data_IF_338582093865
#
_entry.id   IF_338582093865
#
_cell.length_a   1.000
_cell.length_b   1.000
_cell.length_c   1.000
_cell.angle_alpha   90.00
_cell.angle_beta   90.00
_cell.angle_gamma   90.00
#
_symmetry.space_group_name_H-M   'P 1'
#
loop_
_entity.id
_entity.type
_entity.pdbx_description
1 polymer ?
#
# COMPACT_ATOMS: atom_id res chain seq x y z
N UNK A 1 3.99 -0.28 38.00
CA UNK A 1 3.86 0.53 36.97
C UNK A 1 2.66 -0.18 36.29
N UNK A 2 1.81 -0.55 36.77
CA UNK A 2 0.61 -0.70 35.72
C UNK A 2 -0.14 0.08 35.53
N UNK A 3 -0.03 1.80 35.38
CA UNK A 3 -1.53 2.51 35.49
C UNK A 3 -1.78 3.56 34.27
N UNK A 4 -1.26 3.38 32.92
CA UNK A 4 -1.10 3.45 32.30
C UNK A 4 -2.08 3.01 30.92
N UNK A 5 -3.02 1.17 31.25
CA UNK A 5 -3.77 1.31 30.35
C UNK A 5 -5.25 1.34 30.40
N UNK A 6 -5.84 2.24 31.44
CA UNK A 6 -6.94 2.62 31.77
C UNK A 6 -7.66 4.03 31.16
N UNK A 7 -6.91 4.66 30.42
CA UNK A 7 -7.48 5.93 29.60
C UNK A 7 -7.24 6.10 28.19
N UNK A 8 -7.07 5.14 27.56
CA UNK A 8 -7.31 5.21 26.14
C UNK A 8 -9.08 5.06 25.85
N UNK A 9 -9.50 6.07 25.24
CA UNK A 9 -10.71 6.31 24.42
C UNK A 9 -11.22 4.86 24.09
N UNK A 10 -12.28 4.17 24.30
CA UNK A 10 -12.95 3.88 23.80
C UNK A 10 -13.09 3.73 22.15
N UNK A 11 -13.03 3.28 20.86
CA UNK A 11 -12.90 4.07 19.66
C UNK A 11 -13.77 3.56 19.11
N UNK A 12 -14.89 4.63 18.67
CA UNK A 12 -15.98 3.99 18.01
C UNK A 12 -15.62 3.70 16.99
N UNK A 13 -16.33 2.12 16.57
CA UNK A 13 -16.09 1.54 15.17
C UNK A 13 -17.62 1.80 14.52
N UNK A 14 -17.43 2.33 12.90
CA UNK A 14 -19.13 1.97 11.89
C UNK A 14 -19.36 0.70 12.25
N UNK A 15 -20.56 0.70 12.30
CA UNK A 15 -21.08 -0.54 12.27
C UNK A 15 -22.49 -0.50 11.36
N UNK A 16 -23.02 -1.11 10.11
CA UNK A 16 -22.04 -2.25 9.70
C UNK A 16 -21.18 -1.35 8.54
N UNK A 17 -19.94 -1.94 8.60
CA UNK A 17 -18.85 -1.68 7.84
C UNK A 17 -19.00 -2.18 6.33
N UNK A 18 -18.98 -1.63 5.54
CA UNK A 18 -19.06 -1.72 3.81
C UNK A 18 -18.06 -1.93 3.25
N UNK A 19 -18.42 -3.69 2.30
CA UNK A 19 -16.96 -3.71 1.69
C UNK A 19 -17.61 -3.76 -0.36
N UNK A 20 -16.57 -3.41 -1.11
CA UNK A 20 -16.84 -3.34 -1.99
C UNK A 20 -16.85 -4.97 -2.87
N UNK A 21 -18.25 -5.24 -3.11
CA UNK A 21 -18.17 -6.68 -3.48
C UNK A 21 -17.71 -7.10 -4.84
N UNK A 22 -16.87 -6.57 -5.17
CA UNK A 22 -16.44 -6.36 -6.95
C UNK A 22 -14.95 -7.00 -6.39
N UNK A 23 -14.23 -6.63 -5.47
CA UNK A 23 -12.81 -7.10 -5.22
C UNK A 23 -12.61 -8.39 -4.44
N UNK A 24 -11.60 -9.10 -4.99
CA UNK A 24 -11.50 -10.37 -5.31
C UNK A 24 -11.36 -11.09 -3.34
N UNK A 25 -10.54 -9.90 -2.61
CA UNK A 25 -10.35 -10.17 -1.11
C UNK A 25 -11.86 -10.10 -0.51
N UNK A 26 -12.82 -9.43 -0.68
CA UNK A 26 -14.29 -9.79 0.11
C UNK A 26 -14.93 -10.95 -0.58
N UNK A 27 -14.55 -11.73 -1.73
CA UNK A 27 -15.05 -13.29 -1.69
C UNK A 27 -14.68 -14.28 -0.78
N UNK A 28 -13.60 -13.62 -0.22
CA UNK A 28 -12.72 -14.49 0.77
C UNK A 28 -12.90 -14.00 2.07
N UNK A 29 -13.75 -13.22 2.64
CA UNK A 29 -13.54 -12.48 3.59
C UNK A 29 -14.20 -13.40 4.73
N UNK A 30 -15.25 -13.90 4.89
CA UNK A 30 -15.47 -15.10 6.09
C UNK A 30 -13.83 -15.45 6.54
N UNK A 31 -13.24 -16.02 5.45
CA UNK A 31 -12.50 -17.42 5.99
C UNK A 31 -11.12 -16.85 6.27
N UNK A 32 -10.73 -15.01 5.59
CA UNK A 32 -10.08 -14.25 6.16
C UNK A 32 -10.32 -13.89 7.64
N UNK A 33 -11.27 -13.66 7.89
CA UNK A 33 -12.08 -13.08 9.50
C UNK A 33 -11.59 -14.52 10.22
N UNK A 34 -12.56 -15.76 10.11
CA UNK A 34 -12.06 -17.06 10.37
C UNK A 34 -10.74 -17.13 10.98
N UNK A 35 -9.71 -16.76 10.23
CA UNK A 35 -8.18 -16.78 9.99
C UNK A 35 -7.51 -16.14 11.16
N UNK A 36 -7.92 -14.85 11.09
CA UNK A 36 -7.76 -13.82 12.02
C UNK A 36 -7.82 -14.53 13.32
N UNK A 37 -9.00 -14.50 13.29
CA UNK A 37 -9.84 -15.00 14.91
C UNK A 37 -8.86 -16.09 15.11
N UNK A 38 -9.03 -17.42 14.85
CA UNK A 38 -8.20 -18.50 15.35
C UNK A 38 -6.72 -18.16 15.49
N UNK A 39 -6.03 -18.08 14.62
CA UNK A 39 -4.58 -17.62 14.44
C UNK A 39 -3.99 -15.98 14.89
N UNK A 40 -2.46 -16.46 15.74
CA UNK A 40 -2.07 -14.85 15.79
C UNK A 40 -1.50 -14.55 14.77
N UNK A 41 -0.73 -15.66 13.75
CA UNK A 41 -0.25 -15.07 12.12
C UNK A 41 -1.14 -16.00 11.14
N UNK A 42 -1.74 -14.84 10.06
CA UNK A 42 -2.53 -15.53 9.20
C UNK A 42 -1.33 -14.49 7.75
N UNK A 43 -1.01 -15.28 7.13
CA UNK A 43 -0.10 -14.88 5.56
C UNK A 43 -1.72 -14.52 4.62
N UNK A 44 -1.69 -13.53 3.99
CA UNK A 44 -2.91 -13.31 2.62
C UNK A 44 -2.07 -12.91 1.50
N UNK A 45 -1.86 -14.31 0.56
CA UNK A 45 -1.44 -13.50 -0.44
C UNK A 45 -2.57 -13.53 -1.65
N UNK A 46 -1.85 -13.04 -2.74
CA UNK A 46 -2.50 -12.46 -3.66
C UNK A 46 -1.69 -11.60 -4.54
N UNK A 47 -2.40 -11.08 -5.72
CA UNK A 47 -2.28 -10.46 -6.81
C UNK A 47 -2.30 -8.60 -6.00
N UNK A 48 -1.44 -7.71 -6.82
CA UNK A 48 -2.00 -6.28 -6.65
C UNK A 48 -3.36 -6.15 -7.36
N UNK A 49 -4.02 -5.17 -6.59
CA UNK A 49 -5.01 -5.08 -6.77
C UNK A 49 -6.24 -5.60 -6.52
N UNK A 50 -6.23 -6.94 -5.56
CA UNK A 50 -6.98 -8.10 -5.17
C UNK A 50 -8.25 -7.25 -3.99
N UNK A 51 -7.45 -5.73 -3.41
CA UNK A 51 -8.10 -5.60 -2.38
C UNK A 51 -7.53 -5.41 -1.22
N UNK A 52 -6.62 -6.19 -0.72
CA UNK A 52 -5.16 -6.72 0.53
C UNK A 52 -5.57 -5.80 1.39
N UNK A 53 -4.83 -4.82 0.72
CA UNK A 53 -4.14 -3.00 1.45
C UNK A 53 -5.00 -2.50 1.96
N UNK A 54 -6.88 -2.34 1.48
CA UNK A 54 -7.51 -1.68 1.69
C UNK A 54 -8.79 -2.22 2.45
N UNK A 55 -8.60 -3.75 2.50
CA UNK A 55 -9.65 -4.35 2.91
C UNK A 55 -9.85 -5.53 4.10
N UNK A 56 -8.51 -5.92 4.03
CA UNK A 56 -8.20 -6.10 5.46
C UNK A 56 -7.78 -5.44 6.72
N UNK A 57 -7.51 -3.97 6.62
CA UNK A 57 -8.00 -3.60 8.24
C UNK A 57 -9.11 -3.02 8.81
N UNK A 58 -10.05 -3.13 7.86
CA UNK A 58 -11.38 -3.03 7.94
C UNK A 58 -11.99 -4.51 8.83
N UNK A 59 -11.70 -5.35 8.39
CA UNK A 59 -12.17 -7.02 8.28
C UNK A 59 -11.57 -7.16 10.26
N UNK A 60 -10.28 -6.56 9.95
CA UNK A 60 -9.95 -6.42 11.44
C UNK A 60 -10.73 -5.58 12.62
N UNK A 61 -11.48 -4.50 11.60
CA UNK A 61 -11.94 -3.61 12.25
C UNK A 61 -13.39 -4.30 13.10
N UNK A 62 -14.16 -5.43 11.95
CA UNK A 62 -14.80 -6.28 12.43
C UNK A 62 -14.79 -6.96 13.62
N UNK A 63 -14.15 -7.74 13.46
CA UNK A 63 -13.37 -8.35 14.67
C UNK A 63 -13.07 -7.83 15.62
N UNK A 64 -13.38 -6.82 15.81
CA UNK A 64 -13.04 -5.57 16.89
C UNK A 64 -12.01 -5.21 17.44
N UNK A 65 -10.98 -5.74 16.37
CA UNK A 65 -9.44 -5.02 16.63
C UNK A 65 -9.48 -3.66 16.41
N UNK A 66 -8.60 -2.76 17.01
CA UNK A 66 -8.65 -1.91 16.94
C UNK A 66 -9.17 -0.80 17.90
N UNK A 67 -9.96 -1.23 19.16
CA UNK A 67 -10.85 -0.53 19.75
C UNK A 67 -10.08 -0.22 21.09
N UNK A 68 -8.94 -0.69 21.71
CA UNK A 68 -8.79 -0.78 23.21
C UNK A 68 -7.17 -0.48 22.42
N UNK A 69 -6.50 -1.25 21.82
CA UNK A 69 -5.40 -0.78 21.40
C UNK A 69 -5.75 0.16 19.52
N UNK A 70 -4.84 -0.30 18.83
CA UNK A 70 -4.47 0.50 17.55
C UNK A 70 -4.29 -1.26 16.59
N UNK A 71 -4.77 -1.30 15.43
CA UNK A 71 -3.94 -1.23 13.92
C UNK A 71 -3.13 -1.08 13.47
N UNK A 72 -2.25 -1.35 13.67
CA UNK A 72 -0.92 -0.92 13.10
C UNK A 72 -0.29 -1.32 11.49
N UNK A 73 -0.16 -0.81 10.43
CA UNK A 73 -0.59 -0.99 9.27
C UNK A 73 0.83 -0.44 8.65
N UNK A 74 1.66 -1.94 8.18
CA UNK A 74 3.03 -0.93 7.84
C UNK A 74 2.81 -0.57 5.88
N UNK A 75 3.65 0.24 5.28
CA UNK A 75 3.44 -0.10 4.05
C UNK A 75 4.81 0.70 3.85
N UNK A 76 5.72 0.13 1.99
CA UNK A 76 7.08 -0.02 2.02
C UNK A 76 7.35 1.81 1.60
N UNK A 77 6.25 2.67 1.19
CA UNK A 77 6.20 4.11 0.72
C UNK A 77 5.59 4.99 1.59
N UNK A 78 5.67 6.36 1.68
CA UNK A 78 5.62 7.18 2.36
C UNK A 78 3.99 7.47 1.90
N UNK A 79 3.79 7.65 0.37
CA UNK A 79 2.99 8.01 -0.18
C UNK A 79 1.66 7.25 -0.46
N UNK A 80 2.40 6.03 -0.56
CA UNK A 80 1.16 4.49 -0.02
C UNK A 80 0.83 4.67 1.31
N UNK A 81 1.31 4.83 2.22
CA UNK A 81 0.68 4.72 3.19
C UNK A 81 -0.30 6.08 3.80
N UNK A 82 0.19 7.65 3.05
CA UNK A 82 -0.71 8.11 2.80
C UNK A 82 -2.53 7.97 2.21
N UNK A 83 -2.16 7.47 0.56
CA UNK A 83 -2.63 7.29 0.23
C UNK A 83 -4.09 6.53 0.90
N UNK A 84 -3.42 5.21 0.86
CA UNK A 84 -4.46 3.80 1.60
C UNK A 84 -4.95 4.37 3.05
N UNK A 85 -4.26 5.20 3.46
CA UNK A 85 -5.38 5.91 5.03
C UNK A 85 -6.28 6.45 4.09
N UNK A 86 -6.17 7.71 3.57
CA UNK A 86 -7.08 8.12 2.71
C UNK A 86 -7.90 7.66 2.63
N UNK A 87 -7.94 6.79 1.63
CA UNK A 87 -8.73 5.30 0.87
C UNK A 87 -9.61 4.65 2.00
N UNK A 88 -9.02 4.28 2.74
CA UNK A 88 -9.87 3.45 3.94
C UNK A 88 -10.86 4.71 4.85
N UNK A 89 -10.02 5.53 4.63
CA UNK A 89 -10.74 6.63 5.89
C UNK A 89 -12.18 6.79 4.97
N UNK A 90 -11.99 7.35 3.47
CA UNK A 90 -13.07 7.69 2.80
C UNK A 90 -14.13 6.29 2.69
N UNK A 91 -13.39 5.14 2.68
CA UNK A 91 -14.48 3.92 2.79
C UNK A 91 -15.53 3.63 3.96
N UNK A 92 -14.44 4.20 4.94
CA UNK A 92 -15.26 3.91 6.20
C UNK A 92 -16.10 5.70 7.09
N UNK A 93 -16.51 6.15 5.40
CA UNK A 93 -17.16 7.31 5.94
C UNK A 93 -16.57 8.24 6.90
N UNK A 94 -15.10 8.55 6.99
CA UNK A 94 -14.25 9.11 8.54
C UNK A 94 -13.49 9.91 7.98
N UNK A 95 -13.20 11.28 8.87
CA UNK A 95 -12.45 12.45 8.28
C UNK A 95 -11.09 11.52 8.51
N UNK A 96 -10.15 12.04 7.90
CA UNK A 96 -8.47 11.34 7.67
C UNK A 96 -7.86 12.54 9.20
N UNK A 97 -6.75 11.08 9.91
CA UNK A 97 -7.16 11.75 11.16
C UNK A 97 -7.80 11.27 12.42
N UNK A 98 -8.75 10.95 12.17
CA UNK A 98 -10.22 10.86 13.24
C UNK A 98 -9.45 9.30 13.32
N UNK A 99 -10.85 8.36 13.02
CA UNK A 99 -10.84 6.45 13.02
C UNK A 99 -9.47 6.59 12.29
N UNK A 100 -9.76 6.65 10.73
CA UNK A 100 -8.13 6.17 10.42
C UNK A 100 -6.85 7.62 10.04
N UNK A 101 -5.94 7.13 10.45
CA UNK A 101 -5.19 8.08 10.91
C UNK A 101 -3.40 7.75 10.13
N UNK A 102 -2.26 8.08 9.41
CA UNK A 102 -1.25 7.89 9.57
C UNK A 102 -0.02 8.74 10.04
N UNK A 103 1.32 8.08 9.78
CA UNK A 103 2.66 8.33 10.52
C UNK A 103 4.02 8.30 9.58
N UNK A 104 4.11 9.21 8.83
CA UNK A 104 5.52 9.06 8.25
C UNK A 104 6.87 10.03 8.11
N UNK A 105 7.74 9.61 7.98
CA UNK A 105 8.32 10.88 8.75
C UNK A 105 8.36 12.47 7.91
N UNK A 106 8.52 13.08 9.22
CA UNK A 106 7.86 14.46 8.90
C UNK A 106 7.02 14.84 8.99
N UNK A 107 6.01 14.02 8.68
CA UNK A 107 4.21 14.35 8.68
C UNK A 107 3.55 12.77 9.05
N UNK A 108 2.08 13.45 9.95
CA UNK A 108 1.50 12.41 10.44
C UNK A 108 0.18 13.42 10.81
N UNK A 109 -0.86 12.67 10.97
CA UNK A 109 -2.24 12.74 11.52
C UNK A 109 -3.02 11.78 11.81
N UNK A 110 -2.98 11.87 13.11
CA UNK A 110 -2.94 10.39 14.09
C UNK A 110 -3.68 11.05 15.33
N UNK A 111 -4.93 10.90 15.86
CA UNK A 111 -5.96 11.06 17.20
C UNK A 111 -5.44 10.07 18.54
N UNK A 112 -6.02 10.09 18.81
CA UNK A 112 -6.00 9.00 20.44
C UNK A 112 -7.41 8.24 20.11
N UNK A 113 -7.91 8.62 18.91
CA UNK A 113 -9.69 7.92 18.03
C UNK A 113 -9.08 7.46 17.15
N UNK A 114 -7.86 7.24 16.55
CA UNK A 114 -7.32 6.44 15.61
C UNK A 114 -7.26 4.95 15.97
N UNK A 115 -8.05 4.53 15.34
CA UNK A 115 -8.09 2.72 15.25
C UNK A 115 -7.10 2.26 14.73
N UNK A 116 -7.16 2.58 13.11
CA UNK A 116 -6.02 1.95 12.17
C UNK A 116 -5.04 3.42 11.89
N UNK A 117 -4.02 2.78 11.72
CA UNK A 117 -2.50 3.70 11.93
C UNK A 117 -1.97 3.52 10.64
N UNK A 118 -1.53 3.86 9.39
CA UNK A 118 -0.86 3.60 8.39
C UNK A 118 0.94 4.22 8.85
N UNK A 119 1.38 3.52 8.55
CA UNK A 119 2.91 4.27 8.57
C UNK A 119 3.85 3.20 7.72
N UNK A 120 4.95 4.09 7.86
CA UNK A 120 6.07 3.13 6.92
C UNK A 120 6.78 2.47 8.15
N UNK A 121 7.56 1.07 7.37
CA UNK A 121 8.47 0.48 7.63
C UNK A 121 9.18 0.74 8.89
N UNK A 122 10.47 1.98 8.32
CA UNK A 122 10.97 2.90 9.20
C UNK A 122 10.11 3.19 10.57
N UNK A 123 9.12 3.65 10.63
CA UNK A 123 8.31 4.51 11.55
C UNK A 123 8.33 3.02 12.29
N UNK A 124 7.67 1.88 11.83
CA UNK A 124 7.72 0.56 13.32
C UNK A 124 9.01 0.48 14.02
N UNK A 125 9.58 0.54 13.12
CA UNK A 125 11.35 0.21 13.72
C UNK A 125 11.23 1.41 14.60
N UNK A 126 11.11 3.00 14.54
CA UNK A 126 11.46 4.00 14.92
C UNK A 126 10.29 3.77 16.73
N UNK A 127 9.49 3.10 16.74
CA UNK A 127 8.33 2.76 17.56
C UNK A 127 9.05 1.74 18.55
N UNK A 128 9.25 0.18 17.60
CA UNK A 128 10.13 -0.55 18.33
C UNK A 128 10.84 -0.05 19.16
N UNK A 129 11.98 1.09 18.97
CA UNK A 129 13.02 1.24 19.98
C UNK A 129 12.52 1.89 21.41
N UNK A 130 10.92 2.12 21.26
CA UNK A 130 10.32 3.43 22.57
C UNK A 130 9.70 2.10 23.31
N UNK A 131 8.55 1.29 21.91
CA UNK A 131 8.20 0.35 23.12
C UNK A 131 8.41 -1.13 22.38
N UNK A 132 9.55 -1.66 23.41
CA UNK A 132 9.51 -3.51 22.49
C UNK A 132 8.83 -4.39 22.44
N UNK A 133 7.56 -4.04 23.19
CA UNK A 133 5.90 -4.93 23.06
C UNK A 133 5.39 -4.59 22.30
N UNK A 134 5.28 -3.16 21.53
CA UNK A 134 4.75 -2.47 20.48
C UNK A 134 2.68 -2.55 21.43
N UNK A 135 2.76 -2.45 22.81
CA UNK A 135 1.75 -2.25 23.64
C UNK A 135 0.38 -1.42 23.17
N UNK A 136 0.86 -0.53 22.30
CA UNK A 136 -0.16 0.12 21.56
C UNK A 136 -0.30 -0.30 20.26
N UNK A 137 -0.38 -1.48 19.88
CA UNK A 137 -1.00 -2.20 18.92
C UNK A 137 -1.92 -3.75 19.29
N UNK A 138 -2.47 -3.87 18.86
CA UNK A 138 -3.41 -5.47 19.53
C UNK A 138 -3.44 -6.19 17.68
N UNK A 139 -3.13 -5.17 17.02
CA UNK A 139 -2.93 -5.83 15.39
C UNK A 139 -1.76 -5.16 14.44
N UNK A 140 -1.12 -5.68 13.58
CA UNK A 140 -0.21 -5.34 13.31
C UNK A 140 -0.20 -6.05 11.81
N UNK A 141 -0.27 -4.92 10.36
CA UNK A 141 -0.81 -5.76 9.28
C UNK A 141 0.71 -5.52 8.46
N UNK A 142 1.55 -6.39 8.13
CA UNK A 142 3.15 -6.15 7.30
C UNK A 142 2.72 -6.46 6.26
N UNK A 143 2.30 -5.20 5.21
CA UNK A 143 2.13 -5.13 4.12
C UNK A 143 2.88 -5.11 2.86
N UNK A 144 2.92 -5.51 1.46
CA UNK A 144 3.85 -5.97 0.81
C UNK A 144 5.31 -6.84 1.07
N UNK A 145 5.24 -7.44 1.78
CA UNK A 145 6.22 -7.89 2.30
C UNK A 145 7.16 -8.90 1.55
N UNK A 146 6.48 -9.09 0.43
CA UNK A 146 7.70 -9.63 -0.64
C UNK A 146 8.71 -8.29 -1.00
N UNK A 147 8.22 -7.35 -0.80
CA UNK A 147 9.45 -6.19 -1.24
C UNK A 147 10.57 -6.86 -0.60
N UNK A 148 10.93 -7.53 0.44
CA UNK A 148 11.99 -8.10 1.49
C UNK A 148 13.14 -6.75 1.50
N UNK A 149 12.23 -5.76 1.75
CA UNK A 149 13.20 -4.52 2.46
C UNK A 149 14.31 -5.06 4.07
N UNK A 150 15.03 -4.58 3.87
CA UNK A 150 15.75 -4.86 5.04
C UNK A 150 15.34 -4.24 6.39
N UNK A 151 14.27 -3.20 6.43
CA UNK A 151 13.37 -3.26 7.67
C UNK A 151 11.85 -4.03 7.71
N UNK A 152 11.34 -4.70 6.33
CA UNK A 152 10.43 -5.54 6.90
C UNK A 152 11.04 -7.31 7.55
N UNK A 153 12.65 -7.68 6.83
CA UNK A 153 13.17 -8.84 7.28
C UNK A 153 13.63 -8.45 8.57
N UNK A 154 14.20 -7.34 9.74
CA UNK A 154 14.36 -6.94 10.91
C UNK A 154 12.90 -7.08 11.39
N UNK A 155 11.49 -6.70 10.72
CA UNK A 155 10.26 -6.58 11.69
C UNK A 155 10.00 -7.78 11.42
N UNK A 156 9.63 -9.01 10.78
CA UNK A 156 9.77 -10.26 11.03
C UNK A 156 10.56 -10.92 11.70
N UNK A 157 11.07 -10.96 11.70
CA UNK A 157 12.44 -11.69 12.87
C UNK A 157 12.05 -10.89 14.03
N UNK A 158 12.13 -9.95 14.41
CA UNK A 158 11.44 -9.45 15.53
C UNK A 158 9.70 -9.71 16.23
N UNK A 159 9.03 -9.85 15.11
CA UNK A 159 7.93 -10.02 15.82
C UNK A 159 7.70 -11.69 16.29
N UNK A 160 8.46 -12.51 15.46
CA UNK A 160 8.70 -13.55 15.65
C UNK A 160 9.06 -13.84 17.06
N UNK A 161 10.37 -13.25 17.74
CA UNK A 161 10.58 -13.05 19.05
C UNK A 161 9.52 -12.59 19.53
N UNK A 162 8.79 -11.66 19.60
CA UNK A 162 8.05 -11.50 20.48
C UNK A 162 6.32 -11.81 20.46
N UNK A 163 5.97 -12.52 19.50
CA UNK A 163 4.83 -13.31 19.36
C UNK A 163 4.09 -14.07 21.03
N UNK A 164 5.48 -15.13 21.47
CA UNK A 164 4.90 -15.77 22.62
C UNK A 164 4.54 -14.60 23.82
N UNK A 165 5.21 -13.85 23.72
CA UNK A 165 5.51 -12.81 24.76
C UNK A 165 4.00 -11.63 24.83
N UNK A 166 3.11 -11.56 23.51
CA UNK A 166 2.28 -11.10 23.08
C UNK A 166 1.02 -11.79 22.52
N UNK A 167 0.69 -12.80 23.45
CA UNK A 167 -0.74 -13.63 22.53
C UNK A 167 -1.61 -13.26 22.02
N UNK A 168 -1.80 -11.52 22.61
CA UNK A 168 -2.86 -11.30 22.10
C UNK A 168 -2.47 -10.15 21.28
N UNK A 169 -1.70 -10.15 20.68
CA UNK A 169 -1.48 -9.53 19.47
C UNK A 169 -1.65 -10.67 18.31
N UNK A 170 -1.82 -9.84 17.30
CA UNK A 170 -2.47 -10.82 15.68
C UNK A 170 -1.40 -9.83 15.02
N UNK A 171 -1.03 -10.72 14.02
CA UNK A 171 -0.03 -10.44 12.84
C UNK A 171 -0.58 -10.74 11.60
N UNK A 172 -1.14 -9.58 10.51
CA UNK A 172 -1.54 -10.41 8.84
C UNK A 172 -0.04 -10.06 8.21
N UNK A 173 0.39 -10.48 7.39
CA UNK A 173 1.47 -10.66 6.35
C UNK A 173 0.50 -10.20 5.03
N UNK A 174 0.86 -9.34 4.18
CA UNK A 174 0.34 -9.67 2.90
C UNK A 174 1.42 -9.75 1.69
N UNK A 175 1.62 -10.69 0.91
CA UNK A 175 2.61 -11.00 -0.63
C UNK A 175 1.85 -10.83 -1.82
N UNK A 176 2.57 -10.34 -2.20
CA UNK A 176 2.17 -11.34 -3.77
C UNK A 176 2.15 -12.54 -3.39
N UNK A 177 2.28 -13.51 -4.79
CA UNK A 177 2.04 -15.17 -4.50
C UNK A 177 3.27 -15.52 -4.40
N UNK A 178 4.63 -14.96 -4.11
CA UNK A 178 5.53 -15.48 -4.17
C UNK A 178 6.25 -15.17 -2.48
N UNK A 179 6.76 -16.44 -2.72
CA UNK A 179 7.28 -16.57 -1.32
C UNK A 179 6.65 -17.25 0.02
N UNK A 180 5.47 -17.00 0.09
CA UNK A 180 4.20 -17.41 0.96
C UNK A 180 4.90 -18.59 1.73
N UNK A 181 5.13 -19.87 1.53
CA UNK A 181 5.40 -20.65 2.21
C UNK A 181 6.96 -20.58 2.89
N UNK A 182 7.79 -19.37 2.86
CA UNK A 182 8.98 -19.35 3.84
C UNK A 182 8.26 -18.47 4.89
N UNK A 183 7.02 -17.59 4.62
CA UNK A 183 6.51 -16.44 5.66
C UNK A 183 6.01 -17.66 6.09
N UNK A 184 4.91 -18.65 6.19
CA UNK A 184 4.55 -19.74 6.83
C UNK A 184 5.42 -20.29 7.48
N UNK A 185 6.20 -20.77 7.52
CA UNK A 185 7.42 -21.71 7.84
C UNK A 185 8.27 -20.73 8.55
N UNK A 186 8.39 -19.53 8.56
CA UNK A 186 8.82 -18.46 9.53
C UNK A 186 8.02 -18.20 10.95
N UNK A 187 6.68 -18.21 10.55
CA UNK A 187 5.87 -18.11 12.00
C UNK A 187 5.20 -19.55 12.01
N UNK A 188 5.99 -20.79 12.53
CA UNK A 188 5.23 -22.18 12.68
C UNK A 188 4.28 -23.00 12.08
N UNK A 189 4.36 -22.68 10.73
CA UNK A 189 3.58 -23.35 9.86
C UNK A 189 2.06 -21.89 10.09
N UNK A 190 2.14 -20.64 9.91
CA UNK A 190 0.64 -19.61 10.13
C UNK A 190 0.58 -20.16 8.60
N UNK A 191 -0.99 -20.20 8.69
CA UNK A 191 -2.11 -20.46 7.60
C UNK A 191 -1.94 -19.10 6.55
N UNK A 192 -1.75 -19.81 5.29
CA UNK A 192 -1.78 -19.47 4.26
C UNK A 192 -3.08 -19.07 3.34
N UNK A 193 -3.64 -17.42 2.94
CA UNK A 193 -5.25 -17.78 2.34
C UNK A 193 -4.64 -16.89 0.71
N UNK A 194 -5.04 -18.07 -0.19
CA UNK A 194 -4.37 -17.12 -1.49
C UNK A 194 -5.84 -16.33 -1.93
N UNK A 195 -5.90 -15.34 -2.50
CA UNK A 195 -6.77 -14.30 -3.02
C UNK A 195 -6.47 -13.98 -4.54
N UNK A 196 -7.01 -14.90 -5.14
CA UNK A 196 -6.52 -14.91 -6.51
C UNK A 196 -8.21 -13.86 -7.35
N UNK A 197 -7.53 -13.70 -8.43
CA UNK A 197 -8.56 -12.48 -9.55
C UNK A 197 -7.55 -11.50 -9.57
N UNK A 198 -7.53 -11.28 -10.74
CA UNK A 198 -7.84 -9.76 -11.24
C UNK A 198 -8.67 -8.76 -12.06
N UNK A 199 -8.82 -7.68 -11.41
CA UNK A 199 -10.23 -6.89 -12.13
C UNK A 199 -10.38 -6.64 -13.35
N UNK A 200 -8.92 -6.52 -13.87
CA UNK A 200 -8.44 -6.15 -15.25
C UNK A 200 -7.62 -6.80 -15.86
N UNK A 201 -7.57 -7.23 -17.01
CA UNK A 201 -7.15 -7.99 -18.31
C UNK A 201 -5.75 -7.07 -18.16
N UNK A 202 -4.65 -8.09 -18.13
CA UNK A 202 -3.70 -6.89 -18.80
C UNK A 202 -2.30 -7.53 -20.10
N UNK A 203 -2.54 -6.86 -21.14
CA UNK A 203 -1.57 -7.36 -22.43
C UNK A 203 -0.34 -6.20 -21.61
N UNK A 204 0.74 -7.41 -22.16
CA UNK A 204 1.96 -6.98 -21.97
C UNK A 204 2.95 -7.33 -23.45
N UNK A 205 3.26 -5.84 -24.19
CA UNK A 205 3.97 -5.55 -24.93
C UNK A 205 5.55 -5.23 -24.85
N UNK A 206 6.13 -6.20 -25.39
CA UNK A 206 7.49 -5.80 -25.66
C UNK A 206 8.10 -5.32 -27.03
N UNK A 207 8.51 -4.04 -26.54
CA UNK A 207 9.18 -2.87 -27.93
C UNK A 207 10.68 -3.41 -27.94
N UNK A 208 11.01 -4.13 -29.25
CA UNK A 208 12.24 -4.34 -29.69
C UNK A 208 12.91 -3.13 -30.07
N UNK A 209 14.38 -3.34 -29.90
CA UNK A 209 15.47 -2.08 -30.64
C UNK A 209 14.96 -2.04 -31.91
N UNK A 210 14.66 -1.16 -32.91
CA UNK A 210 14.42 -1.15 -34.23
C UNK A 210 15.33 -1.51 -34.79
N UNK A 211 15.51 -1.86 -35.59
CA UNK A 211 16.27 -2.81 -36.68
C UNK A 211 17.27 -1.08 -37.30
N UNK A 212 18.26 -0.90 -36.91
CA UNK A 212 19.02 -0.01 -37.33
C UNK A 212 19.41 1.24 -37.00
N UNK A 213 18.84 1.98 -35.87
CA UNK A 213 18.67 3.38 -35.26
C UNK A 213 19.51 3.03 -33.79
N UNK A 214 20.31 3.64 -33.60
CA UNK A 214 21.11 4.03 -32.37
C UNK A 214 19.99 4.89 -31.49
N UNK A 215 18.92 4.60 -31.55
CA UNK A 215 17.89 5.37 -30.67
C UNK A 215 17.95 4.74 -29.22
N UNK A 216 18.27 6.00 -28.69
CA UNK A 216 18.30 5.88 -27.06
C UNK A 216 16.93 5.42 -26.57
N UNK A 217 17.17 4.77 -24.82
CA UNK A 217 16.19 4.25 -24.49
C UNK A 217 14.80 5.98 -24.15
N UNK A 218 15.16 6.54 -24.16
CA UNK A 218 14.26 8.09 -24.39
C UNK A 218 13.59 8.03 -25.44
N UNK A 219 13.70 7.88 -26.91
CA UNK A 219 13.50 7.80 -28.01
C UNK A 219 11.97 6.93 -28.02
N UNK A 220 12.61 5.63 -27.78
CA UNK A 220 11.96 4.44 -27.61
C UNK A 220 10.50 4.59 -26.39
N UNK A 221 11.31 5.20 -25.92
CA UNK A 221 9.95 6.10 -24.53
C UNK A 221 8.79 7.07 -25.02
N UNK A 222 9.44 7.73 -26.27
CA UNK A 222 8.52 8.85 -26.77
C UNK A 222 7.64 8.57 -27.88
N UNK A 223 8.12 7.02 -28.54
CA UNK A 223 7.47 6.62 -29.38
C UNK A 223 6.59 5.42 -28.78
N UNK A 224 6.97 5.59 -27.78
CA UNK A 224 5.89 4.52 -27.43
C UNK A 224 4.37 5.11 -26.77
N UNK A 225 4.79 6.22 -26.09
CA UNK A 225 3.91 7.58 -25.82
C UNK A 225 3.36 7.77 -26.99
N UNK A 226 3.71 8.07 -27.91
CA UNK A 226 3.47 8.65 -29.49
C UNK A 226 1.82 7.52 -29.82
N UNK A 227 2.50 6.26 -29.69
CA UNK A 227 1.67 5.19 -30.21
C UNK A 227 0.67 5.30 -29.12
N UNK A 228 0.72 5.06 -28.13
CA UNK A 228 -0.74 5.33 -27.29
C UNK A 228 -1.76 6.55 -27.75
N UNK A 229 -1.06 7.65 -27.77
CA UNK A 229 -2.06 8.96 -28.69
C UNK A 229 -2.86 8.72 -29.46
N UNK A 230 -2.03 7.36 -30.89
CA UNK A 230 -2.76 7.21 -32.02
C UNK A 230 -3.32 6.10 -31.94
N UNK A 231 -3.45 5.30 -30.51
CA UNK A 231 -4.46 4.49 -30.33
C UNK A 231 -3.96 3.03 -30.95
N UNK A 232 -2.55 2.89 -31.48
CA UNK A 232 -2.09 1.46 -31.89
C UNK A 232 -1.59 0.73 -30.96
N UNK A 233 -1.91 0.66 -29.74
CA UNK A 233 -2.00 -0.43 -28.81
C UNK A 233 -3.41 -0.70 -28.15
N UNK A 234 -4.58 0.05 -28.53
CA UNK A 234 -5.67 -0.15 -28.25
C UNK A 234 -6.62 1.67 -27.27
N UNK A 235 -7.24 1.39 -27.12
CA UNK A 235 -8.58 2.53 -26.87
C UNK A 235 -7.04 3.56 -25.36
N UNK A 236 -7.20 4.89 -25.45
CA UNK A 236 -6.64 5.64 -24.79
C UNK A 236 -6.64 5.52 -23.77
N UNK A 237 -5.62 5.77 -22.91
CA UNK A 237 -5.73 5.59 -20.99
C UNK A 237 -4.52 6.10 -20.44
N UNK A 238 -4.26 6.56 -19.26
CA UNK A 238 -3.44 7.15 -18.66
C UNK A 238 -2.05 6.69 -18.89
N UNK A 239 -0.61 6.68 -18.58
CA UNK A 239 0.59 6.56 -19.12
C UNK A 239 0.87 6.62 -18.07
N UNK A 240 1.62 5.33 -17.06
CA UNK A 240 2.81 5.51 -15.84
C UNK A 240 4.03 4.60 -16.45
N UNK A 241 4.82 5.91 -16.50
CA UNK A 241 6.51 5.87 -16.76
C UNK A 241 7.49 5.20 -15.73
N UNK A 242 7.97 4.24 -14.96
CA UNK A 242 8.97 4.39 -14.68
C UNK A 242 10.06 4.90 -15.30
N UNK A 243 11.14 5.12 -14.46
CA UNK A 243 12.60 6.09 -14.59
C UNK A 243 13.49 5.58 -13.59
N UNK A 244 14.44 5.48 -14.02
CA UNK A 244 15.44 5.16 -12.96
C UNK A 244 15.98 6.40 -12.11
N UNK A 245 15.77 7.55 -12.15
CA UNK A 245 15.92 9.25 -11.89
C UNK A 245 15.13 10.22 -12.09
N UNK A 246 15.08 11.58 -11.01
CA UNK A 246 14.97 12.42 -11.08
C UNK A 246 15.22 13.07 -12.47
N UNK A 247 16.94 13.22 -12.66
CA UNK A 247 17.33 13.55 -13.97
C UNK A 247 16.42 13.39 -15.29
N UNK A 248 16.18 11.88 -15.61
CA UNK A 248 16.11 11.02 -16.69
C UNK A 248 14.10 11.62 -16.59
N UNK A 249 13.68 11.59 -15.39
CA UNK A 249 12.32 12.41 -15.52
C UNK A 249 11.85 13.64 -15.75
N UNK A 250 13.07 14.90 -15.66
CA UNK A 250 12.74 16.05 -15.96
C UNK A 250 13.53 15.59 -17.77
N UNK A 251 14.57 15.54 -18.29
CA UNK A 251 15.11 15.39 -19.48
C UNK A 251 13.85 14.86 -20.31
N UNK A 252 13.16 13.55 -20.20
CA UNK A 252 11.90 13.18 -20.63
C UNK A 252 10.23 14.17 -20.70
N UNK A 253 10.74 14.56 -19.88
CA UNK A 253 9.62 15.90 -18.71
C UNK A 253 9.72 16.77 -20.29
N UNK A 254 10.65 17.45 -20.47
CA UNK A 254 10.82 18.79 -21.65
C UNK A 254 10.70 18.09 -23.21
N UNK A 255 11.04 16.74 -23.25
CA UNK A 255 10.97 16.07 -24.70
C UNK A 255 9.22 15.88 -25.00
N UNK A 256 8.68 15.35 -23.81
CA UNK A 256 7.06 15.55 -24.09
C UNK A 256 6.29 16.28 -23.98
N UNK A 257 6.60 17.37 -23.63
CA UNK A 257 5.94 18.56 -23.18
C UNK A 257 5.25 19.27 -24.10
N UNK A 258 4.45 19.74 -24.55
CA UNK A 258 3.83 20.62 -25.84
C UNK A 258 2.62 20.24 -26.67
N UNK A 259 2.52 18.97 -26.45
CA UNK A 259 1.77 18.11 -27.23
C UNK A 259 0.02 18.63 -25.88
N UNK A 260 -1.12 19.34 -26.35
CA UNK A 260 -1.93 19.67 -25.66
C UNK A 260 -3.44 18.16 -25.36
N UNK A 261 -2.89 17.33 -26.26
CA UNK A 261 -4.22 15.79 -25.94
C UNK A 261 -2.82 15.58 -24.67
N UNK A 262 -2.11 15.45 -23.74
CA UNK A 262 -1.61 14.99 -23.23
C UNK A 262 -1.02 15.82 -21.92
N UNK A 263 -1.18 15.09 -20.57
CA UNK A 263 -1.10 16.11 -19.71
C UNK A 263 0.63 15.22 -18.82
N UNK A 264 1.61 15.96 -18.62
CA UNK A 264 3.03 15.27 -18.32
C UNK A 264 2.86 15.43 -17.18
N UNK A 265 3.07 14.78 -16.02
CA UNK A 265 3.44 14.54 -14.57
C UNK A 265 4.56 14.07 -13.81
N UNK A 266 5.53 15.11 -13.46
CA UNK A 266 6.87 14.62 -12.72
C UNK A 266 6.00 13.94 -11.63
N UNK A 267 6.56 12.56 -11.00
CA UNK A 267 6.53 11.81 -9.46
C UNK A 267 7.53 11.48 -8.70
N UNK A 268 8.45 11.96 -7.59
CA UNK A 268 9.32 11.52 -7.43
C UNK A 268 9.68 12.30 -6.16
N UNK A 269 10.81 11.54 -5.50
CA UNK A 269 10.40 11.92 -3.76
C UNK A 269 10.47 12.92 -2.96
N UNK A 270 10.92 14.06 -3.69
CA UNK A 270 11.64 15.09 -3.46
C UNK A 270 10.39 16.32 -3.84
N UNK A 271 9.50 15.90 -4.51
CA UNK A 271 8.06 17.05 -4.74
C UNK A 271 7.38 17.08 -3.44
N UNK A 272 7.40 18.29 -3.42
CA UNK A 272 6.14 18.45 -2.45
C UNK A 272 4.77 17.71 -2.28
N UNK A 273 4.00 17.50 -1.12
CA UNK A 273 2.73 16.48 -0.84
C UNK A 273 1.26 17.61 -1.72
N UNK A 274 1.54 18.68 -2.47
CA UNK A 274 0.87 18.98 -3.44
C UNK A 274 0.64 18.55 -4.50
N UNK A 275 2.28 18.99 -5.13
CA UNK A 275 2.61 18.50 -6.33
C UNK A 275 2.62 17.17 -6.47
N UNK A 276 2.73 16.05 -5.30
CA UNK A 276 2.38 14.47 -5.34
C UNK A 276 1.48 14.37 -6.10
N UNK A 277 0.24 15.27 -5.43
CA UNK A 277 -1.17 15.01 -5.47
C UNK A 277 -1.63 15.56 -6.55
N UNK A 278 -1.42 16.20 -7.29
CA UNK A 278 -1.99 16.56 -8.75
C UNK A 278 -1.56 14.91 -9.50
N UNK A 279 -1.20 14.33 -9.77
CA UNK A 279 -1.41 12.72 -10.24
C UNK A 279 -2.64 12.51 -10.20
N UNK A 280 -3.03 12.55 -8.88
CA UNK A 280 -4.38 12.04 -8.76
C UNK A 280 -5.65 12.69 -8.74
N UNK A 281 -5.30 13.75 -9.19
CA UNK A 281 -6.36 14.39 -9.57
C UNK A 281 -7.24 14.88 -11.05
N UNK A 282 -7.79 14.80 -11.46
CA UNK A 282 -8.41 15.02 -13.07
C UNK A 282 -7.90 16.75 -13.17
N UNK A 283 -7.30 16.84 -14.01
CA UNK A 283 -7.25 18.34 -14.50
C UNK A 283 -7.25 18.45 -15.49
N UNK A 284 -8.58 18.34 -16.42
CA UNK A 284 -8.43 18.77 -18.22
C UNK A 284 -8.59 17.06 -18.35
N UNK A 285 -9.21 17.48 -20.09
CA UNK A 285 -9.34 16.74 -20.96
C UNK A 285 -8.27 15.61 -21.64
N UNK A 286 -7.37 15.92 -21.02
CA UNK A 286 -6.20 15.13 -21.96
C UNK A 286 -5.42 13.82 -21.02
N UNK A 287 -5.21 12.89 -21.93
CA UNK A 287 -4.49 11.69 -21.39
C UNK A 287 -3.38 12.53 -20.39
N UNK A 288 -3.50 11.22 -19.15
CA UNK A 288 -2.31 11.82 -18.51
C UNK A 288 -0.81 11.05 -18.73
N UNK A 289 0.21 11.43 -18.85
CA UNK A 289 1.53 10.79 -18.73
C UNK A 289 2.16 11.19 -17.24
N UNK A 290 2.27 10.68 -16.15
CA UNK A 290 2.85 10.59 -15.27
C UNK A 290 4.49 10.02 -15.20
N UNK A 291 5.59 10.14 -15.15
CA UNK A 291 6.99 10.45 -15.04
C UNK A 291 7.58 9.61 -13.60
N UNK A 292 7.56 8.73 -13.66
CA UNK A 292 7.36 8.51 -11.82
C UNK A 292 9.13 7.69 -11.53
N UNK A 293 9.66 7.78 -10.74
CA UNK A 293 10.48 7.02 -9.96
C UNK A 293 9.85 5.95 -9.09
N UNK A 294 10.62 4.85 -8.01
CA UNK A 294 9.77 3.50 -7.60
C UNK A 294 9.39 3.99 -6.42
N UNK A 295 8.78 5.79 -6.28
CA UNK A 295 7.89 6.50 -5.24
C UNK A 295 6.41 6.08 -5.54
N UNK A 296 6.10 5.84 -6.78
CA UNK A 296 4.58 5.30 -7.41
C UNK A 296 3.86 4.37 -6.97
#
# INVERSE_FOLDING_TARGET
MLKKMKDSPIRVIPNPIKFPDELPVCERREEIREAISQHQVVIIAGETGSGKTTQIPKICLELGRGQEARIGHTQPRRLAARRVAERIADELESELGGLVGYKVRFNDSVAPSTAIKLMTDGILLAELQRDRELRDYDTLIIDEAHERSLNIDFILGYLRALLPKRPDLKVIITSATIDVDRFSQHFDNAPVIEVSGRLFPVEVHYLGDSDGAEDGVEDQIVRAVDGIVAEDFGPRGDVLIFLPGEREIRDLYRRLKGDERRQILPLYARLSAAEQNRVFKPTGSGMRVVLATNVA
#
